data_IF_369723015387
#
_entry.id   IF_369723015387
#
_cell.length_a   1.000
_cell.length_b   1.000
_cell.length_c   1.000
_cell.angle_alpha   90.00
_cell.angle_beta   90.00
_cell.angle_gamma   90.00
#
_symmetry.space_group_name_H-M   'P 1'
#
loop_
_entity.id
_entity.type
_entity.pdbx_description
1 polymer ?
#
# COMPACT_ATOMS: atom_id res chain seq x y z
N UNK A 1 15.48 -17.82 -4.03
CA UNK A 1 14.80 -16.90 -3.33
C UNK A 1 13.94 -17.49 -2.30
N UNK A 2 14.76 -17.88 -0.69
CA UNK A 2 13.63 -17.79 0.54
C UNK A 2 13.84 -17.12 1.11
N UNK A 3 14.20 -15.60 0.94
CA UNK A 3 14.13 -14.52 2.00
C UNK A 3 14.64 -13.40 0.99
N UNK A 4 13.26 -12.28 1.65
CA UNK A 4 13.79 -10.80 0.99
C UNK A 4 14.64 -9.81 2.49
N UNK A 5 16.07 -9.36 2.39
CA UNK A 5 16.05 -8.75 2.61
C UNK A 5 16.22 -7.60 3.44
N UNK A 6 16.30 -6.75 4.26
CA UNK A 6 16.00 -5.28 3.99
C UNK A 6 16.85 -4.39 3.15
N UNK A 7 16.83 -3.62 2.10
CA UNK A 7 18.09 -3.15 1.16
C UNK A 7 18.91 -2.42 1.67
N UNK A 8 19.87 -2.13 1.71
CA UNK A 8 21.36 -1.91 2.19
C UNK A 8 20.72 -0.21 2.26
N UNK A 9 20.10 0.70 1.26
CA UNK A 9 19.51 1.49 1.48
C UNK A 9 18.93 2.57 1.98
N UNK A 10 18.53 1.12 2.46
CA UNK A 10 17.00 1.53 3.44
C UNK A 10 17.45 1.53 5.24
N UNK A 11 19.07 1.09 5.14
CA UNK A 11 19.08 0.42 6.95
C UNK A 11 19.75 1.72 7.30
N UNK A 12 19.48 2.35 8.61
CA UNK A 12 20.01 3.61 9.69
C UNK A 12 19.88 4.69 9.07
N UNK A 13 18.56 4.91 8.31
CA UNK A 13 18.12 6.18 7.64
C UNK A 13 16.74 6.46 7.76
N UNK A 14 16.36 7.72 7.78
CA UNK A 14 14.70 7.91 7.02
C UNK A 14 14.50 6.78 6.13
N UNK A 15 13.07 6.53 6.00
CA UNK A 15 12.40 5.61 4.99
C UNK A 15 11.04 6.69 4.66
N UNK A 16 11.48 6.55 2.80
CA UNK A 16 10.77 7.43 2.56
C UNK A 16 9.42 6.54 1.78
N UNK A 17 8.28 6.51 1.99
CA UNK A 17 7.24 6.12 1.85
C UNK A 17 6.19 7.24 0.60
N UNK A 18 6.08 6.73 -0.13
CA UNK A 18 4.63 7.02 -1.21
C UNK A 18 3.30 6.46 -1.31
N UNK A 19 2.10 6.92 -1.04
CA UNK A 19 1.00 6.18 -0.52
C UNK A 19 -0.08 6.87 -1.63
N UNK A 20 -0.59 5.38 -2.48
CA UNK A 20 -1.54 6.03 -2.99
C UNK A 20 -2.91 5.47 -2.80
N UNK A 21 -4.07 6.61 -2.51
CA UNK A 21 -5.15 6.17 -2.04
C UNK A 21 -5.62 6.12 -0.66
N UNK A 22 -5.96 7.49 -0.19
CA UNK A 22 -6.02 7.61 0.91
C UNK A 22 -7.95 7.14 1.36
N UNK A 23 -8.73 5.92 0.98
CA UNK A 23 -9.20 5.22 1.21
C UNK A 23 -9.78 4.49 2.45
N UNK A 24 -10.21 3.67 2.36
CA UNK A 24 -10.86 2.39 3.06
C UNK A 24 -9.14 2.18 3.57
N UNK A 25 -8.58 0.99 2.90
CA UNK A 25 -7.00 0.64 3.02
C UNK A 25 -5.76 1.53 3.38
N UNK A 26 -6.33 2.93 2.51
CA UNK A 26 -5.12 3.77 2.56
C UNK A 26 -5.23 4.25 4.08
N UNK A 27 -6.16 4.89 4.40
CA UNK A 27 -6.39 5.68 5.63
C UNK A 27 -5.95 4.61 7.15
N UNK A 28 -6.69 3.76 6.82
CA UNK A 28 -6.25 2.80 7.84
C UNK A 28 -4.67 2.22 8.18
N UNK A 29 -4.24 2.24 6.57
CA UNK A 29 -2.59 1.96 6.38
C UNK A 29 -1.97 3.03 7.16
N UNK A 30 -2.69 4.10 6.92
CA UNK A 30 -1.88 5.53 7.41
C UNK A 30 -1.71 5.58 8.44
N UNK A 31 -2.84 5.52 9.41
CA UNK A 31 -2.95 5.26 11.21
C UNK A 31 -2.21 4.47 11.56
N UNK A 32 -1.52 2.83 10.57
CA UNK A 32 -0.45 1.73 11.63
C UNK A 32 0.59 2.62 11.28
N UNK A 33 0.95 3.36 9.86
CA UNK A 33 2.11 3.88 9.99
C UNK A 33 2.14 4.73 11.04
N UNK A 34 1.58 5.65 11.19
CA UNK A 34 1.80 6.66 12.37
C UNK A 34 2.18 6.24 13.30
N UNK A 35 1.29 5.02 13.78
CA UNK A 35 2.52 3.88 15.18
C UNK A 35 3.81 3.67 15.01
N UNK A 36 3.73 2.97 13.76
CA UNK A 36 5.19 2.53 13.14
C UNK A 36 6.30 3.65 13.20
N UNK A 37 5.71 5.00 13.00
CA UNK A 37 6.69 6.00 12.99
C UNK A 37 7.33 6.00 14.42
N UNK A 38 6.27 6.38 15.12
CA UNK A 38 6.51 6.68 16.85
C UNK A 38 7.60 5.41 17.26
N UNK A 39 7.55 4.31 17.02
CA UNK A 39 8.07 3.13 17.58
C UNK A 39 9.64 3.04 16.79
N UNK A 40 9.47 3.48 15.73
CA UNK A 40 11.03 3.28 15.13
C UNK A 40 11.49 4.25 15.55
N UNK A 41 11.37 5.77 15.78
CA UNK A 41 11.82 7.14 16.36
C UNK A 41 12.96 6.59 17.71
N UNK A 42 11.66 6.00 18.54
CA UNK A 42 12.06 5.48 20.02
C UNK A 42 13.06 4.18 20.16
N UNK A 43 12.68 3.66 19.05
CA UNK A 43 13.70 1.95 19.33
C UNK A 43 15.24 2.35 18.35
N UNK A 44 15.28 4.15 17.74
CA UNK A 44 16.43 4.08 16.83
C UNK A 44 17.07 5.57 16.73
N UNK A 45 16.42 6.12 18.42
CA UNK A 45 16.89 7.44 18.61
C UNK A 45 16.96 8.39 17.78
N UNK A 46 15.59 8.53 16.80
CA UNK A 46 15.25 9.40 15.97
C UNK A 46 16.01 9.09 14.69
N UNK A 47 16.83 7.97 14.74
CA UNK A 47 17.80 7.88 13.35
C UNK A 47 16.83 7.54 12.44
N UNK A 48 16.04 6.53 12.36
CA UNK A 48 15.01 5.80 11.50
C UNK A 48 13.71 6.25 11.46
N UNK A 49 13.23 6.50 10.84
CA UNK A 49 11.62 7.64 10.88
C UNK A 49 11.00 7.45 9.62
N UNK A 50 9.96 7.47 9.47
CA UNK A 50 8.52 7.70 8.13
C UNK A 50 8.75 8.92 7.96
N UNK A 51 9.03 9.07 6.46
CA UNK A 51 8.50 10.47 5.67
C UNK A 51 7.99 10.03 4.63
N UNK A 52 6.38 10.37 4.48
CA UNK A 52 5.40 10.00 3.73
C UNK A 52 4.60 11.04 2.99
N UNK A 53 4.21 10.67 1.92
CA UNK A 53 3.66 11.22 0.99
C UNK A 53 2.45 10.66 0.40
N UNK A 54 1.19 11.56 1.00
CA UNK A 54 0.39 10.65 0.54
C UNK A 54 -0.45 11.43 -0.85
N UNK A 55 -0.89 10.34 -1.90
CA UNK A 55 -1.90 10.63 -3.18
C UNK A 55 -3.01 10.30 -2.95
N UNK A 56 -4.00 11.30 -3.22
CA UNK A 56 -5.42 11.07 -3.27
C UNK A 56 -6.39 12.65 -3.55
N UNK A 57 -7.26 12.32 -4.81
CA UNK A 57 -7.52 13.49 -5.30
C UNK A 57 -9.09 13.87 -4.53
N UNK A 58 -9.69 12.33 -4.13
CA UNK A 58 -11.16 13.23 -3.89
C UNK A 58 -11.14 13.52 -2.41
N UNK A 59 -12.51 13.74 -2.11
CA UNK A 59 -13.01 14.61 -0.85
C UNK A 59 -13.59 13.42 -0.14
N UNK A 60 -14.11 13.56 0.88
CA UNK A 60 -14.72 12.78 1.85
C UNK A 60 -16.06 13.42 1.74
N UNK A 61 -16.80 11.95 1.29
CA UNK A 61 -18.56 12.06 1.27
C UNK A 61 -19.06 11.43 2.27
N UNK A 62 -20.38 11.57 2.63
CA UNK A 62 -21.13 10.67 3.32
C UNK A 62 -21.00 9.15 3.49
N UNK A 63 -20.29 8.78 2.38
CA UNK A 63 -20.38 7.08 1.78
C UNK A 63 -19.12 6.88 2.45
N UNK A 64 -18.04 7.40 2.46
CA UNK A 64 -16.87 7.46 3.51
C UNK A 64 -16.64 6.92 4.95
N UNK A 65 -17.71 8.01 5.55
CA UNK A 65 -18.15 7.54 7.10
C UNK A 65 -18.33 6.10 7.55
N UNK A 66 -17.86 6.07 8.68
CA UNK A 66 -17.62 4.74 9.73
C UNK A 66 -16.92 3.30 8.63
N UNK A 67 -16.68 3.73 7.54
CA UNK A 67 -15.62 2.48 7.20
C UNK A 67 -14.51 3.18 6.09
N UNK A 68 -14.03 4.39 6.25
CA UNK A 68 -12.88 4.71 6.41
C UNK A 68 -12.05 5.83 7.30
N UNK A 69 -10.83 6.49 7.85
CA UNK A 69 -10.87 7.10 8.63
C UNK A 69 -11.52 8.64 8.98
N UNK A 70 -12.67 8.55 8.58
CA UNK A 70 -12.99 9.84 8.51
C UNK A 70 -14.25 10.20 9.25
N UNK A 71 -14.30 11.24 9.47
CA UNK A 71 -15.51 11.57 10.69
C UNK A 71 -16.57 13.04 9.75
N UNK A 72 -17.37 13.51 10.56
CA UNK A 72 -18.62 14.10 10.25
C UNK A 72 -17.86 15.67 9.39
N UNK A 73 -16.77 16.31 10.57
CA UNK A 73 -16.12 17.44 10.32
C UNK A 73 -15.44 17.27 9.18
N UNK A 74 -14.96 16.46 8.92
CA UNK A 74 -13.91 16.51 7.93
C UNK A 74 -14.82 16.37 6.23
N UNK A 75 -16.38 16.31 6.34
CA UNK A 75 -17.08 16.45 4.96
C UNK A 75 -16.47 17.43 4.00
N UNK A 76 -16.30 16.90 2.20
CA UNK A 76 -15.86 17.96 1.86
C UNK A 76 -14.33 18.23 1.48
N UNK A 77 -13.91 17.84 2.24
CA UNK A 77 -12.46 18.30 2.40
C UNK A 77 -11.56 17.10 1.69
N UNK A 78 -10.31 17.62 1.03
CA UNK A 78 -9.72 16.40 0.29
C UNK A 78 -9.19 15.37 1.54
N UNK A 79 -9.24 13.94 1.11
CA UNK A 79 -9.36 12.74 2.32
C UNK A 79 -7.55 12.88 2.53
N UNK A 80 -6.65 13.37 1.22
CA UNK A 80 -5.25 13.27 1.62
C UNK A 80 -4.70 14.25 2.71
N UNK A 81 -5.49 15.38 2.14
CA UNK A 81 -5.23 16.92 3.54
C UNK A 81 -5.32 16.22 4.71
N UNK A 82 -6.66 16.11 4.80
CA UNK A 82 -7.05 15.70 6.00
C UNK A 82 -6.69 14.64 7.35
N UNK A 83 -6.35 13.53 6.70
CA UNK A 83 -5.02 12.39 7.17
C UNK A 83 -3.95 12.50 7.38
N UNK A 84 -3.62 13.82 6.52
CA UNK A 84 -1.87 14.16 6.51
C UNK A 84 -1.82 15.29 7.79
N UNK A 85 -2.71 15.99 7.49
CA UNK A 85 -3.21 17.54 8.81
C UNK A 85 -3.09 16.46 10.30
N UNK A 86 -3.84 15.66 10.13
CA UNK A 86 -4.40 14.78 11.77
C UNK A 86 -3.02 14.66 11.79
N UNK A 87 -2.28 13.59 11.24
CA UNK A 87 -0.85 12.95 11.47
C UNK A 87 -0.15 13.61 12.23
N UNK A 88 0.48 14.60 11.22
CA UNK A 88 1.03 16.08 11.60
C UNK A 88 0.38 16.31 12.62
N UNK A 89 -0.22 17.23 12.89
CA UNK A 89 -0.69 17.91 13.95
C UNK A 89 -0.60 17.24 15.72
N UNK A 90 -0.69 16.02 15.18
CA UNK A 90 -1.27 15.30 17.00
C UNK A 90 0.36 14.10 16.72
N UNK A 91 1.04 14.38 15.98
CA UNK A 91 2.59 13.31 16.38
C UNK A 91 3.50 14.05 15.95
N UNK A 92 3.63 15.63 16.05
CA UNK A 92 4.32 16.50 15.34
C UNK A 92 5.44 16.13 13.84
N UNK A 93 5.07 15.96 13.10
CA UNK A 93 5.57 15.34 11.52
C UNK A 93 5.24 16.19 10.43
N UNK A 94 5.94 15.57 9.72
CA UNK A 94 5.97 16.62 8.27
C UNK A 94 5.87 16.00 7.25
N UNK A 95 4.70 14.90 7.49
CA UNK A 95 4.35 14.44 5.68
C UNK A 95 3.38 14.87 5.20
N UNK A 96 3.18 14.82 3.94
CA UNK A 96 3.34 15.87 2.46
C UNK A 96 1.84 14.95 2.19
N UNK A 97 0.60 15.60 1.85
CA UNK A 97 -0.40 15.13 1.19
C UNK A 97 -0.27 15.95 -0.54
N UNK A 98 -0.79 15.33 -1.37
CA UNK A 98 -1.09 15.56 -2.80
C UNK A 98 -2.20 15.49 -3.27
N UNK A 99 -3.05 16.66 -3.35
CA UNK A 99 -4.88 16.59 -3.60
C UNK A 99 -4.66 16.23 -5.12
N UNK A 100 -4.19 15.43 -5.33
CA UNK A 100 -3.46 15.14 -6.99
C UNK A 100 -4.03 13.40 -7.25
N UNK A 101 -4.52 13.69 -8.54
CA UNK A 101 -4.52 11.84 -8.97
C UNK A 101 -3.16 11.90 -9.12
N UNK A 102 -2.89 10.21 -8.82
CA UNK A 102 -1.37 9.74 -9.24
C UNK A 102 -1.09 9.28 -10.52
N UNK A 103 0.04 9.95 -10.89
CA UNK A 103 0.27 9.50 -12.70
C UNK A 103 2.06 8.81 -11.95
N UNK A 104 1.92 7.99 -13.19
CA UNK A 104 3.14 6.99 -12.96
C UNK A 104 4.32 7.98 -13.66
N UNK A 105 4.58 9.23 -14.29
CA UNK A 105 5.05 9.66 -14.55
C UNK A 105 6.03 11.13 -13.36
N UNK A 106 4.98 11.07 -12.54
CA UNK A 106 5.32 11.56 -11.12
C UNK A 106 6.80 11.04 -10.52
N UNK A 107 6.30 9.53 -10.73
CA UNK A 107 7.76 8.94 -10.02
C UNK A 107 8.76 8.64 -10.63
N UNK A 108 9.17 9.88 -11.62
CA UNK A 108 9.95 9.74 -12.61
C UNK A 108 10.75 10.55 -12.44
N UNK A 109 9.79 11.84 -12.07
CA UNK A 109 10.17 13.46 -12.20
C UNK A 109 10.79 13.93 -10.73
N UNK A 110 10.69 12.81 -10.21
CA UNK A 110 11.00 12.86 -8.58
C UNK A 110 11.96 11.81 -8.22
N UNK A 111 12.44 12.28 -6.67
CA UNK A 111 13.55 11.14 -6.19
C UNK A 111 12.56 10.09 -5.77
N UNK A 112 12.89 8.70 -6.15
CA UNK A 112 12.10 7.54 -5.64
C UNK A 112 11.55 7.52 -4.53
N UNK A 113 10.52 7.02 -4.09
CA UNK A 113 10.48 6.41 -2.60
C UNK A 113 11.49 5.21 -2.41
N UNK A 114 11.47 4.86 -0.88
CA UNK A 114 12.11 3.55 -0.56
C UNK A 114 10.83 2.13 -1.01
N UNK A 115 9.59 2.60 -0.55
CA UNK A 115 8.58 2.08 0.01
C UNK A 115 7.40 3.13 -0.86
N UNK A 116 6.96 2.22 -2.05
CA UNK A 116 5.69 2.83 -3.07
C UNK A 116 4.38 1.98 -2.57
N UNK A 117 2.90 2.35 -1.55
CA UNK A 117 1.88 1.13 -1.23
C UNK A 117 0.89 1.94 -2.39
N UNK A 118 0.16 0.82 -2.58
CA UNK A 118 -1.31 1.28 -2.95
C UNK A 118 -2.16 0.50 -2.76
N UNK A 119 -3.39 1.87 -3.18
CA UNK A 119 -4.58 1.34 -1.98
C UNK A 119 -5.89 1.74 -2.72
N UNK A 120 -5.11 1.41 -3.82
CA UNK A 120 -6.27 1.37 -4.86
C UNK A 120 -7.47 0.89 -5.41
N UNK A 121 -8.63 1.03 -5.70
CA UNK A 121 -10.07 0.30 -5.87
C UNK A 121 -9.73 0.25 -7.24
N UNK A 122 -9.58 0.84 -8.11
CA UNK A 122 -9.25 0.49 -9.86
C UNK A 122 -7.99 -0.13 -10.17
N UNK A 123 -7.93 -1.22 -11.10
CA UNK A 123 -7.10 -2.29 -11.55
C UNK A 123 -6.46 -1.38 -12.78
N UNK A 124 -6.88 -0.50 -13.06
CA UNK A 124 -6.24 0.44 -14.12
C UNK A 124 -5.00 0.94 -13.53
N UNK A 125 -5.20 1.23 -12.39
CA UNK A 125 -3.98 2.64 -11.66
C UNK A 125 -2.56 1.53 -11.27
N UNK A 126 -2.88 0.04 -10.82
CA UNK A 126 -2.36 -1.11 -10.98
C UNK A 126 -1.18 -1.51 -12.60
N UNK A 127 -2.45 -1.31 -13.33
CA UNK A 127 -1.53 -1.76 -14.82
C UNK A 127 -1.00 -0.75 -15.34
N UNK A 128 -1.15 0.89 -15.26
CA UNK A 128 -0.63 1.81 -15.55
C UNK A 128 0.73 1.68 -14.68
N UNK A 129 0.81 1.36 -13.46
CA UNK A 129 1.81 1.66 -12.97
C UNK A 129 3.17 0.71 -12.74
N UNK A 130 2.20 -0.87 -13.07
CA UNK A 130 3.69 -1.83 -13.68
C UNK A 130 3.92 -1.88 -14.82
N UNK A 131 3.60 -1.50 -15.80
CA UNK A 131 3.93 -1.13 -16.99
C UNK A 131 4.93 -0.39 -17.35
N UNK A 132 5.23 0.90 -16.52
CA UNK A 132 5.44 2.06 -16.21
C UNK A 132 6.73 1.54 -15.63
N UNK A 133 6.74 0.98 -14.62
CA UNK A 133 8.06 -0.07 -13.59
C UNK A 133 8.81 -1.03 -14.68
N UNK A 134 8.00 -1.54 -15.39
CA UNK A 134 8.33 -2.93 -16.10
C UNK A 134 9.35 -2.28 -17.52
N UNK A 135 8.68 -1.51 -17.78
CA UNK A 135 9.64 -0.67 -19.00
C UNK A 135 10.89 0.28 -18.20
N UNK A 136 11.06 0.89 -17.53
CA UNK A 136 11.69 1.71 -17.06
C UNK A 136 13.47 0.73 -17.26
N UNK A 137 14.27 1.52 -17.57
CA UNK A 137 15.40 0.61 -16.98
C UNK A 137 15.99 1.55 -16.30
N UNK A 138 15.34 2.19 -15.13
CA UNK A 138 16.26 2.57 -13.46
C UNK A 138 16.26 1.00 -12.97
N UNK A 139 17.55 1.17 -12.45
CA UNK A 139 17.42 0.15 -11.06
C UNK A 139 17.97 0.59 -9.75
N UNK A 140 16.80 0.33 -8.96
CA UNK A 140 16.23 0.53 -7.45
C UNK A 140 16.35 -0.17 -6.66
N UNK A 141 16.46 -0.31 -5.69
CA UNK A 141 15.94 -1.22 -4.18
C UNK A 141 14.40 -0.86 -4.03
N UNK A 142 13.69 0.13 -4.92
CA UNK A 142 12.62 0.78 -4.32
C UNK A 142 11.34 -1.13 -4.73
N UNK A 143 10.97 -1.15 -2.69
CA UNK A 143 9.35 -1.98 -2.98
C UNK A 143 8.11 -1.55 -3.44
N UNK A 144 7.56 -2.48 -3.95
CA UNK A 144 5.72 -1.97 -3.81
C UNK A 144 4.96 -3.37 -3.13
N UNK A 145 4.62 -2.23 -2.71
CA UNK A 145 3.43 -2.84 -1.57
C UNK A 145 1.96 -2.60 -2.15
N UNK A 146 1.01 -3.80 -2.56
CA UNK A 146 0.12 -3.41 -2.54
C UNK A 146 -1.08 -3.95 -1.79
N UNK A 147 -2.35 -3.12 -1.71
CA UNK A 147 -3.87 -3.94 -0.92
C UNK A 147 -4.64 -3.88 -1.58
N UNK A 148 -4.69 -4.87 -1.48
CA UNK A 148 -6.22 -4.88 -3.00
C UNK A 148 -7.36 -5.71 -2.08
N UNK A 149 -8.38 -5.56 -1.92
CA UNK A 149 -9.51 -6.25 -1.33
C UNK A 149 -11.07 -6.04 -1.86
N UNK A 150 -12.04 -7.19 -2.19
CA UNK A 150 -13.10 -7.51 -2.24
C UNK A 150 -14.03 -7.09 -0.74
N UNK A 151 -15.16 -7.56 -0.32
CA UNK A 151 -15.88 -7.72 0.22
C UNK A 151 -15.47 -8.39 1.54
N UNK A 152 -15.18 -9.53 1.48
CA UNK A 152 -14.60 -10.26 2.54
C UNK A 152 -13.31 -10.73 2.66
N UNK A 153 -12.73 -10.61 1.62
CA UNK A 153 -11.41 -10.85 1.33
C UNK A 153 -10.34 -10.18 0.43
N UNK A 154 -8.99 -10.15 0.62
CA UNK A 154 -8.48 -9.42 -0.05
C UNK A 154 -6.89 -9.92 -0.19
N UNK A 155 -5.96 -9.60 -0.55
CA UNK A 155 -4.63 -9.79 -1.16
C UNK A 155 -3.33 -8.82 -0.49
N UNK A 156 -2.66 -9.03 0.14
CA UNK A 156 -1.50 -8.29 0.29
C UNK A 156 -0.09 -8.31 -0.43
N UNK A 157 0.53 -7.68 -0.77
CA UNK A 157 1.95 -8.02 -2.44
C UNK A 157 2.86 -7.34 -1.79
N UNK A 158 3.87 -7.46 -1.48
CA UNK A 158 4.90 -7.17 -1.61
C UNK A 158 5.82 -7.68 -2.30
N UNK A 159 6.50 -6.71 -3.08
CA UNK A 159 7.93 -6.97 -4.37
C UNK A 159 8.58 -5.92 -4.47
N UNK A 160 9.84 -6.01 -5.47
CA UNK A 160 10.30 -5.44 -6.32
C UNK A 160 9.56 -4.62 -6.76
N UNK A 161 9.84 -3.13 -7.34
CA UNK A 161 8.77 -2.17 -8.17
C UNK A 161 9.57 -2.15 -9.36
N UNK A 162 10.98 -2.53 -9.69
CA UNK A 162 11.64 -2.79 -11.01
C UNK A 162 12.25 -3.82 -11.24
N UNK A 163 12.41 -3.91 -12.66
CA UNK A 163 13.27 -5.64 -13.56
C UNK A 163 14.59 -5.35 -12.75
N UNK A 164 14.81 -6.59 -12.24
CA UNK A 164 16.04 -6.85 -11.72
C UNK A 164 16.18 -8.39 -11.41
N UNK A 165 17.93 -9.32 -11.75
CA UNK A 165 18.15 -10.41 -10.91
C UNK A 165 17.50 -10.84 -9.79
N UNK A 166 17.05 -12.17 -9.88
CA UNK A 166 16.47 -12.61 -8.67
C UNK A 166 14.80 -11.69 -7.92
N UNK A 167 14.26 -10.72 -9.21
CA UNK A 167 13.43 -10.22 -8.38
C UNK A 167 12.39 -11.00 -7.48
N UNK A 168 11.69 -10.03 -6.59
CA UNK A 168 10.68 -10.83 -5.44
C UNK A 168 9.30 -9.72 -6.74
N UNK A 169 8.54 -10.72 -7.42
CA UNK A 169 7.50 -11.02 -8.21
C UNK A 169 6.39 -9.57 -7.17
N UNK A 170 6.30 -8.61 -7.51
CA UNK A 170 4.99 -7.41 -7.49
C UNK A 170 3.80 -8.11 -7.52
N UNK A 171 2.74 -7.41 -7.50
CA UNK A 171 1.23 -7.70 -7.81
C UNK A 171 1.14 -7.80 -8.97
N UNK A 172 1.77 -6.97 -10.13
CA UNK A 172 1.62 -6.67 -11.59
C UNK A 172 2.09 -8.09 -11.75
N UNK A 173 3.15 -8.59 -11.51
CA UNK A 173 3.76 -10.02 -12.01
C UNK A 173 2.96 -10.99 -11.63
N UNK A 174 2.29 -11.45 -10.43
CA UNK A 174 1.88 -12.25 -9.94
C UNK A 174 0.30 -12.32 -10.53
N UNK A 175 -0.07 -11.33 -11.22
CA UNK A 175 -2.11 -11.28 -11.53
C UNK A 175 -1.47 -10.66 -13.20
N UNK A 176 -0.96 -11.18 -13.88
CA UNK A 176 -0.68 -10.62 -15.56
C UNK A 176 -2.46 -10.67 -16.26
N UNK A 177 -3.62 -10.87 -15.43
CA UNK A 177 -4.83 -10.71 -15.91
C UNK A 177 -5.43 -9.43 -15.46
N UNK A 178 -5.05 -9.03 -14.48
CA UNK A 178 -5.32 -7.64 -14.49
C UNK A 178 -5.30 -5.98 -15.57
N UNK A 179 -4.96 -6.96 -16.63
CA UNK A 179 -4.88 -6.22 -17.64
C UNK A 179 -6.33 -5.79 -18.56
N UNK A 180 -6.57 -7.18 -18.37
CA UNK A 180 -8.26 -7.64 -18.94
C UNK A 180 -9.38 -7.32 -17.70
N UNK A 181 -9.19 -6.51 -16.93
CA UNK A 181 -10.05 -6.06 -15.22
C UNK A 181 -10.37 -4.53 -16.08
N UNK A 182 -11.83 -4.99 -16.07
CA UNK A 182 -12.58 -3.47 -16.54
C UNK A 182 -12.60 -2.50 -15.67
N UNK A 183 -12.53 -1.60 -14.88
CA UNK A 183 -12.53 -0.75 -14.07
C UNK A 183 -14.33 -0.62 -13.73
N UNK A 184 -15.05 -0.99 -12.92
CA UNK A 184 -16.29 -0.60 -12.62
C UNK A 184 -16.39 1.09 -12.14
N UNK A 185 -17.27 1.33 -13.44
CA UNK A 185 -17.34 2.99 -13.29
C UNK A 185 -18.62 2.88 -11.65
N UNK A 186 -18.61 3.77 -10.47
CA UNK A 186 -19.20 3.74 -9.71
C UNK A 186 -20.63 5.05 -10.25
N UNK A 187 -21.04 4.41 -11.00
CA UNK A 187 -22.73 4.69 -10.66
C UNK A 187 -23.53 5.20 -9.38
N UNK A 188 -24.02 6.06 -9.40
CA UNK A 188 -24.39 7.06 -8.17
C UNK A 188 -25.04 5.86 -7.25
N UNK A 189 -24.50 5.04 -6.24
CA UNK A 189 -25.27 3.89 -5.41
C UNK A 189 -25.51 4.44 -4.67
N UNK A 190 -26.90 4.11 -4.41
CA UNK A 190 -27.17 4.86 -2.71
C UNK A 190 -26.08 4.68 -1.85
N UNK A 191 -26.29 5.56 -0.92
CA UNK A 191 -25.31 5.87 0.14
C UNK A 191 -24.84 4.08 0.86
N UNK A 192 -26.62 3.47 0.73
CA UNK A 192 -26.63 2.22 1.63
C UNK A 192 -26.28 1.02 1.07
N UNK A 193 -26.26 0.74 -0.78
CA UNK A 193 -25.55 0.39 -1.22
C UNK A 193 -23.42 0.36 -1.25
N UNK A 194 -23.64 1.27 -0.99
CA UNK A 194 -22.52 2.08 -1.03
C UNK A 194 -21.57 1.18 0.69
N UNK A 195 -22.53 1.49 1.82
CA UNK A 195 -21.52 0.98 3.18
C UNK A 195 -21.82 -0.76 2.93
N UNK A 196 -22.88 -1.51 1.67
CA UNK A 196 -22.63 -3.26 1.93
C UNK A 196 -21.80 -3.32 1.08
N UNK A 197 -20.95 -2.44 0.41
CA UNK A 197 -19.68 -3.38 -0.36
C UNK A 197 -18.96 -3.78 0.18
N UNK A 198 -18.66 -3.70 1.56
CA UNK A 198 -17.54 -4.06 2.33
C UNK A 198 -17.93 -4.09 3.60
N UNK A 199 -16.94 -5.32 4.29
CA UNK A 199 -17.67 -6.13 5.47
C UNK A 199 -16.91 -5.18 6.50
N UNK A 200 -17.30 -4.57 7.80
CA UNK A 200 -16.46 -4.10 8.81
C UNK A 200 -15.62 -4.54 8.99
N UNK A 201 -14.54 -3.91 9.24
CA UNK A 201 -12.84 -4.26 9.59
C UNK A 201 -12.31 -4.71 8.63
N UNK A 202 -12.58 -5.27 7.30
CA UNK A 202 -11.49 -5.52 6.12
C UNK A 202 -10.46 -4.62 5.79
N UNK A 203 -10.86 -3.38 5.49
CA UNK A 203 -9.98 -2.68 5.24
C UNK A 203 -8.75 -2.00 6.55
N UNK A 204 -9.55 -2.50 8.03
CA UNK A 204 -8.04 -2.49 9.26
C UNK A 204 -7.34 -3.72 9.15
N UNK A 205 -8.21 -4.73 8.82
CA UNK A 205 -7.40 -6.09 9.01
C UNK A 205 -6.37 -6.21 7.68
N UNK A 206 -6.55 -5.49 6.60
CA UNK A 206 -5.52 -5.63 5.34
C UNK A 206 -4.67 -4.65 5.57
N UNK A 207 -4.81 -3.57 6.09
CA UNK A 207 -3.47 -2.09 6.83
C UNK A 207 -2.84 -3.26 8.00
N UNK A 208 -3.39 -4.17 8.86
CA UNK A 208 -3.10 -4.44 9.90
C UNK A 208 -1.59 -5.63 9.80
N UNK A 209 -2.24 -6.44 8.50
CA UNK A 209 -1.51 -7.24 7.60
C UNK A 209 -0.05 -7.00 7.13
N UNK A 210 -0.49 -5.66 6.29
CA UNK A 210 0.21 -5.08 5.28
C UNK A 210 1.33 -4.21 6.39
N UNK A 211 1.67 -4.05 7.54
CA UNK A 211 1.69 -2.72 8.21
C UNK A 211 2.77 -3.93 8.60
N UNK A 212 2.25 -4.76 9.84
CA UNK A 212 3.17 -5.91 10.56
C UNK A 212 4.07 -6.28 9.51
N UNK A 213 3.84 -6.73 8.18
CA UNK A 213 5.13 -7.57 7.11
C UNK A 213 6.22 -6.22 6.94
N UNK A 214 5.92 -4.97 7.25
CA UNK A 214 7.12 -3.79 6.84
C UNK A 214 7.61 -3.83 8.22
N UNK A 215 6.86 -4.07 9.03
CA UNK A 215 7.67 -3.68 10.28
C UNK A 215 8.57 -4.60 10.69
N UNK A 216 8.14 -5.87 10.35
CA UNK A 216 9.07 -7.55 10.29
C UNK A 216 10.42 -7.20 9.38
N UNK A 217 9.90 -6.41 7.81
CA UNK A 217 11.11 -6.31 7.34
C UNK A 217 11.57 -5.14 7.76
N UNK A 218 11.82 -4.07 8.03
CA UNK A 218 11.86 -2.87 8.92
C UNK A 218 13.19 -3.30 9.95
N UNK A 219 12.45 -4.07 11.09
CA UNK A 219 12.87 -4.30 11.86
C UNK A 219 13.48 -5.45 12.46
N UNK A 220 13.32 -6.37 11.58
CA UNK A 220 14.38 -8.14 11.84
C UNK A 220 14.86 -7.91 10.82
N UNK A 221 15.17 -7.00 9.57
CA UNK A 221 15.89 -7.00 8.51
C UNK A 221 15.67 -7.84 7.96
N UNK A 222 14.80 -8.86 7.47
CA UNK A 222 14.59 -10.04 6.86
C UNK A 222 13.20 -10.62 6.74
N UNK A 223 12.66 -10.86 5.71
CA UNK A 223 11.30 -11.72 5.73
C UNK A 223 11.36 -12.85 5.07
N UNK A 224 10.26 -14.12 5.36
CA UNK A 224 10.22 -15.58 4.51
C UNK A 224 8.89 -15.58 3.88
N UNK A 225 8.09 -14.95 3.30
CA UNK A 225 6.84 -14.09 2.96
C UNK A 225 6.75 -12.85 2.51
N UNK A 226 5.47 -12.25 1.39
CA UNK A 226 6.15 -11.35 1.23
C UNK A 226 4.16 -10.88 0.77
N UNK A 227 3.71 -11.59 1.73
CA UNK A 227 2.42 -10.77 1.20
C UNK A 227 1.25 -11.86 1.77
N UNK A 228 0.12 -11.52 2.19
CA UNK A 228 -0.79 -12.53 2.82
C UNK A 228 -2.31 -12.32 2.00
N UNK A 229 -2.97 -13.19 2.00
CA UNK A 229 -4.23 -13.91 1.50
C UNK A 229 -4.93 -13.56 3.08
N UNK A 230 -5.95 -12.73 3.32
CA UNK A 230 -6.87 -12.29 4.23
C UNK A 230 -8.50 -12.48 3.79
N UNK A 231 -8.89 -13.89 4.48
CA UNK A 231 -10.35 -13.94 4.76
C UNK A 231 -11.33 -13.74 5.53
N UNK A 232 -12.33 -13.02 5.46
CA UNK A 232 -13.00 -12.81 7.03
C UNK A 232 -13.73 -13.56 7.37
N UNK A 233 -14.48 -13.86 6.06
CA UNK A 233 -15.42 -15.17 6.50
C UNK A 233 -14.95 -16.58 7.29
N UNK A 234 -13.93 -16.70 6.44
CA UNK A 234 -12.87 -18.15 6.94
C UNK A 234 -12.52 -17.33 8.15
N UNK A 235 -12.15 -16.56 8.82
CA UNK A 235 -11.15 -15.79 9.49
C UNK A 235 -9.73 -16.77 9.49
N UNK A 236 -9.11 -16.84 8.29
CA UNK A 236 -8.01 -16.74 8.06
C UNK A 236 -7.13 -15.47 7.48
N UNK A 237 -5.72 -15.92 7.51
CA UNK A 237 -4.64 -15.41 7.20
C UNK A 237 -3.76 -15.86 6.56
N UNK A 238 -3.92 -16.06 5.20
CA UNK A 238 -2.80 -17.36 4.63
C UNK A 238 -1.57 -16.50 4.20
N UNK A 239 -0.08 -16.65 4.48
CA UNK A 239 1.17 -15.70 3.98
C UNK A 239 1.70 -16.60 2.38
N UNK A 240 1.91 -15.20 2.07
CA UNK A 240 2.40 -15.65 0.21
C UNK A 240 3.73 -15.40 1.00
N UNK A 241 3.91 -17.27 1.02
CA UNK A 241 5.76 -17.45 1.53
C UNK A 241 6.48 -17.00 -0.08
N UNK A 242 7.99 -16.58 0.37
CA UNK A 242 8.94 -16.67 -0.81
C UNK A 242 9.52 -17.95 -1.76
N UNK A 243 8.37 -18.33 -2.46
CA UNK A 243 9.02 -19.64 -2.94
C UNK A 243 8.75 -19.93 -4.65
N UNK A 244 9.49 -20.02 -5.09
CA UNK A 244 9.17 -19.60 -6.84
C UNK A 244 8.01 -20.68 -7.16
N UNK A 245 7.83 -21.84 -6.67
CA UNK A 245 6.86 -22.75 -7.37
C UNK A 245 5.46 -22.02 -6.41
N UNK A 246 5.51 -21.29 -5.96
CA UNK A 246 3.65 -20.55 -5.11
C UNK A 246 3.31 -19.27 -5.99
N UNK A 247 4.49 -18.84 -6.87
CA UNK A 247 4.97 -18.16 -7.69
C UNK A 247 3.98 -18.31 -9.38
N UNK A 248 4.74 -19.46 -9.60
CA UNK A 248 4.24 -20.35 -10.35
C UNK A 248 3.00 -20.74 -10.87
N UNK A 249 2.64 -21.38 -9.67
CA UNK A 249 0.57 -21.18 -9.71
C UNK A 249 0.10 -20.14 -9.69
N UNK A 250 0.32 -18.67 -9.51
CA UNK A 250 0.04 -17.66 -9.86
C UNK A 250 0.12 -16.72 -11.65
N UNK A 251 1.28 -17.25 -12.21
CA UNK A 251 1.29 -17.88 -13.23
C UNK A 251 2.91 -16.90 -13.51
N UNK A 252 3.58 -16.75 -12.58
CA UNK A 252 5.10 -15.66 -12.82
C UNK A 252 6.09 -16.97 -12.56
N UNK A 253 6.84 -17.04 -13.85
CA UNK A 253 8.07 -17.73 -13.70
C UNK A 253 9.37 -16.97 -13.31
N UNK A 254 10.15 -17.36 -12.47
CA UNK A 254 11.01 -16.37 -12.27
C UNK A 254 12.16 -16.86 -12.86
N UNK A 255 12.79 -16.01 -13.55
CA UNK A 255 13.88 -16.09 -14.21
C UNK A 255 15.28 -16.38 -13.78
#
# INVERSE_FOLDING_TARGET
>A
MNKLSIPASMVARPINITLIGAGGNGSATLKNLFQMDYLLRKLSDDSVYLDVTVYDDDTVSHTNLGRQGFWPIDLGQFKSDVLVSRYNTHGQLNWKSKTLRFDSSSLFSNALPDILITCVDKASVRVELGQALASSKRTSDMLWLDLGNDKNAGNIILGHAFNRENKLPNVFDLYPQLVDVEDIEEDSCSHFEAMQRQSFGVNDKMAIEATCLLWKLLREGAIDYHGAYVDLEQATVKPLKINPLNWAILGYAAA
#
